data_IF_971096530919
#
_entry.id   IF_971096530919
#
_cell.length_a   1.000
_cell.length_b   1.000
_cell.length_c   1.000
_cell.angle_alpha   90.00
_cell.angle_beta   90.00
_cell.angle_gamma   90.00
#
_symmetry.space_group_name_H-M   'P 1'
#
loop_
_entity.id
_entity.type
_entity.pdbx_description
1 polymer ?
#
# COMPACT_ATOMS: atom_id res chain seq x y z
N UNK A 1 38.27 6.47 -31.39
CA UNK A 1 37.21 6.43 -30.50
C UNK A 1 36.70 7.91 -29.94
N UNK A 2 35.72 8.38 -30.36
CA UNK A 2 35.17 8.81 -30.36
C UNK A 2 34.57 9.83 -29.01
N UNK A 3 35.09 10.60 -28.54
CA UNK A 3 34.42 11.35 -27.32
C UNK A 3 33.28 12.01 -27.28
N UNK A 4 32.66 12.30 -28.25
CA UNK A 4 31.27 12.25 -28.06
C UNK A 4 30.53 10.98 -27.81
N UNK A 5 30.92 9.68 -27.94
CA UNK A 5 30.20 8.73 -28.23
C UNK A 5 30.11 8.56 -26.28
N UNK A 6 31.46 8.70 -25.75
CA UNK A 6 31.31 8.73 -24.19
C UNK A 6 30.48 9.52 -23.43
N UNK A 7 30.72 10.56 -24.09
CA UNK A 7 29.87 12.03 -22.97
C UNK A 7 28.08 11.58 -23.16
N UNK A 8 28.15 11.09 -24.77
CA UNK A 8 26.58 10.60 -24.55
C UNK A 8 26.23 9.17 -23.99
N UNK A 9 27.13 8.12 -23.38
CA UNK A 9 27.01 7.42 -22.76
C UNK A 9 26.93 7.30 -21.20
N UNK A 10 27.73 8.47 -21.16
CA UNK A 10 27.72 9.16 -19.56
C UNK A 10 26.28 10.10 -19.28
N UNK A 11 25.73 10.63 -20.12
CA UNK A 11 24.39 11.14 -20.24
C UNK A 11 23.30 10.15 -20.15
N UNK A 12 23.16 9.22 -20.63
CA UNK A 12 22.58 8.05 -19.94
C UNK A 12 22.19 7.20 -19.37
N UNK A 13 23.74 6.83 -19.23
CA UNK A 13 23.96 6.12 -17.33
C UNK A 13 23.79 7.47 -16.47
N UNK A 14 23.75 8.54 -16.78
CA UNK A 14 22.98 9.53 -15.40
C UNK A 14 21.64 9.79 -15.19
N UNK A 15 20.91 9.54 -16.13
CA UNK A 15 19.48 9.11 -16.26
C UNK A 15 18.63 8.24 -15.96
N UNK A 16 19.08 7.04 -15.79
CA UNK A 16 19.29 5.72 -14.84
C UNK A 16 18.71 5.49 -13.87
N UNK A 17 17.05 5.64 -13.37
CA UNK A 17 17.06 5.03 -12.00
C UNK A 17 16.92 4.13 -11.60
N UNK A 18 17.54 4.45 -10.56
CA UNK A 18 17.90 2.61 -9.97
C UNK A 18 15.99 2.03 -10.25
N UNK A 19 15.86 0.83 -10.03
CA UNK A 19 14.72 0.18 -10.33
C UNK A 19 15.35 -0.55 -8.94
N UNK A 20 14.51 0.45 -7.75
CA UNK A 20 14.72 -0.03 -6.57
C UNK A 20 13.15 -1.12 -6.48
N UNK A 21 13.30 -2.23 -5.90
CA UNK A 21 12.20 -2.99 -5.77
C UNK A 21 11.89 -2.31 -4.91
N UNK A 22 10.35 -1.78 -4.94
CA UNK A 22 8.99 -1.32 -4.28
C UNK A 22 8.67 -2.52 -3.51
N UNK A 23 9.38 -2.70 -2.19
CA UNK A 23 8.83 -4.10 -0.90
C UNK A 23 7.67 -2.97 -0.50
N UNK A 24 6.45 -3.43 -0.86
CA UNK A 24 5.55 -2.88 0.59
C UNK A 24 5.64 -3.71 1.73
N UNK A 25 5.40 -2.53 2.66
CA UNK A 25 5.39 -2.45 3.81
C UNK A 25 3.78 -3.19 3.87
N UNK A 26 3.92 -4.76 5.00
CA UNK A 26 2.99 -5.49 5.20
C UNK A 26 2.61 -5.20 7.06
N UNK A 27 1.57 -4.15 7.14
CA UNK A 27 1.34 -4.51 8.43
C UNK A 27 -0.11 -5.20 8.94
N UNK A 28 0.06 -6.25 10.18
CA UNK A 28 -0.99 -7.28 10.86
C UNK A 28 -1.43 -6.38 11.70
N UNK A 29 -2.67 -6.20 11.61
CA UNK A 29 -3.59 -5.17 12.86
C UNK A 29 -4.32 -6.17 13.09
N UNK A 30 -4.50 -6.97 14.31
CA UNK A 30 -5.41 -7.79 15.02
C UNK A 30 -6.00 -7.47 15.97
N UNK A 31 -6.93 -7.25 16.45
CA UNK A 31 -7.69 -7.40 17.43
C UNK A 31 -8.44 -8.70 18.23
N UNK A 32 -8.15 -8.14 19.88
CA UNK A 32 -8.54 -9.39 20.44
C UNK A 32 -9.98 -9.37 20.88
N UNK A 33 -10.60 -10.59 20.78
CA UNK A 33 -12.13 -10.77 20.80
C UNK A 33 -13.19 -10.09 20.52
N UNK A 34 -12.90 -9.81 19.37
CA UNK A 34 -13.51 -8.57 18.13
C UNK A 34 -14.51 -8.96 17.28
N UNK A 35 -15.69 -9.49 18.15
CA UNK A 35 -17.15 -10.56 17.40
C UNK A 35 -17.04 -9.14 15.82
N UNK A 36 -17.87 -10.41 15.25
CA UNK A 36 -18.43 -9.90 13.65
C UNK A 36 -19.23 -9.15 13.50
N UNK A 37 -19.69 -8.42 14.33
CA UNK A 37 -21.07 -7.41 14.51
C UNK A 37 -20.07 -6.55 15.10
N UNK A 38 -19.20 -5.84 16.02
CA UNK A 38 -18.57 -4.68 16.61
C UNK A 38 -17.64 -3.85 15.51
N UNK A 39 -18.07 -3.88 14.50
CA UNK A 39 -18.19 -2.71 13.20
C UNK A 39 -19.26 -2.04 12.42
N UNK A 40 -18.48 -0.85 12.34
CA UNK A 40 -19.86 -0.03 11.21
C UNK A 40 -20.20 -0.49 10.12
N UNK A 41 -19.32 -0.96 9.29
CA UNK A 41 -19.08 -1.96 8.43
C UNK A 41 -19.40 -2.98 8.10
N UNK A 42 -20.27 -3.81 9.44
CA UNK A 42 -21.17 -4.66 9.75
C UNK A 42 -22.42 -4.11 10.27
N UNK A 43 -22.76 -3.10 10.10
CA UNK A 43 -23.93 -3.03 10.62
C UNK A 43 -24.07 -2.40 12.02
N UNK A 44 -23.09 -2.57 12.82
CA UNK A 44 -23.11 -1.80 14.03
C UNK A 44 -24.37 -0.44 14.37
N UNK A 45 -25.33 -0.72 15.33
CA UNK A 45 -26.26 0.64 15.48
C UNK A 45 -25.41 1.84 16.01
N UNK A 46 -24.17 1.51 17.09
CA UNK A 46 -23.88 2.86 17.78
C UNK A 46 -22.78 2.57 18.18
N UNK A 47 -21.43 1.66 17.65
CA UNK A 47 -20.44 1.63 17.53
C UNK A 47 -19.86 2.29 16.43
N UNK A 48 -18.95 3.36 16.38
CA UNK A 48 -18.25 4.22 15.19
C UNK A 48 -16.72 3.12 14.99
N UNK A 49 -16.03 2.88 13.79
CA UNK A 49 -15.12 2.55 13.45
C UNK A 49 -15.15 2.90 12.20
N UNK A 50 -14.59 4.56 11.80
CA UNK A 50 -14.79 5.31 10.72
C UNK A 50 -13.36 4.94 9.93
N UNK A 51 -12.57 4.59 10.78
CA UNK A 51 -11.08 4.28 9.85
C UNK A 51 -11.39 2.96 9.16
N UNK A 52 -11.46 1.50 10.41
CA UNK A 52 -11.84 0.82 9.98
C UNK A 52 -12.95 0.53 8.50
N UNK A 53 -14.10 1.60 9.00
CA UNK A 53 -15.22 1.41 7.47
C UNK A 53 -14.14 2.09 6.28
N UNK A 54 -13.84 2.98 6.41
CA UNK A 54 -12.69 3.61 5.20
C UNK A 54 -11.66 1.97 4.63
N UNK A 55 -11.18 1.89 5.37
CA UNK A 55 -10.42 0.54 4.99
C UNK A 55 -11.39 -0.39 4.47
N UNK A 56 -12.06 -0.92 5.17
CA UNK A 56 -13.55 -1.85 4.03
C UNK A 56 -14.06 -1.16 2.77
N UNK A 57 -14.14 -0.13 3.06
CA UNK A 57 -14.84 0.94 1.58
C UNK A 57 -13.61 0.79 0.17
N UNK A 58 -12.22 0.96 0.79
CA UNK A 58 -11.14 1.18 -0.34
C UNK A 58 -10.42 0.12 -0.48
N UNK A 59 -10.48 -1.19 0.49
CA UNK A 59 -9.90 -2.15 0.55
C UNK A 59 -10.52 -3.39 -0.15
N UNK A 60 -10.11 -4.96 -0.03
CA UNK A 60 -10.45 -5.50 0.09
C UNK A 60 -11.05 -6.60 1.30
N UNK A 61 -12.53 -6.79 1.56
CA UNK A 61 -13.04 -7.28 2.67
C UNK A 61 -13.67 -8.69 2.37
N UNK A 62 -12.98 -9.61 3.40
CA UNK A 62 -13.58 -11.26 3.61
C UNK A 62 -14.75 -11.30 4.68
N UNK A 63 -16.47 -11.40 3.82
CA UNK A 63 -17.46 -11.53 4.24
C UNK A 63 -17.73 -13.30 4.80
N UNK A 64 -17.30 -14.18 4.79
CA UNK A 64 -17.04 -15.56 4.78
C UNK A 64 -15.65 -16.38 4.69
#
# INVERSE_FOLDING_TARGET
MNRLFILLFIAVAALARPLAEERPNFILCMADDQGWGDTGYNGHPLLKTPVMDEMARTGLRFDR
#
